data_IF_336334249901
#
_entry.id   IF_336334249901
#
_cell.length_a   1.000
_cell.length_b   1.000
_cell.length_c   1.000
_cell.angle_alpha   90.00
_cell.angle_beta   90.00
_cell.angle_gamma   90.00
#
_symmetry.space_group_name_H-M   'P 1'
#
loop_
_entity.id
_entity.type
_entity.pdbx_description
1 polymer ?
#
# COMPACT_ATOMS: atom_id res chain seq x y z
N UNK A 1 -20.40 -17.21 0.23
CA UNK A 1 -19.72 -16.38 1.98
C UNK A 1 -19.90 -15.08 0.73
N UNK A 2 -20.50 -13.92 2.27
CA UNK A 2 -20.27 -12.89 1.77
C UNK A 2 -18.85 -11.73 1.42
N UNK A 3 -18.99 -10.83 0.52
CA UNK A 3 -17.61 -10.18 0.26
C UNK A 3 -17.73 -9.26 1.32
N UNK A 4 -16.66 -9.02 2.38
CA UNK A 4 -16.20 -7.92 3.50
C UNK A 4 -16.20 -6.30 3.02
N UNK A 5 -16.61 -5.70 3.10
CA UNK A 5 -17.07 -4.14 3.15
C UNK A 5 -15.25 -3.66 4.06
N UNK A 6 -14.64 -3.55 3.71
CA UNK A 6 -13.38 -2.91 4.52
C UNK A 6 -13.25 -1.60 4.82
N UNK A 7 -14.37 -0.33 4.54
CA UNK A 7 -14.45 0.83 4.75
C UNK A 7 -14.43 0.86 6.15
N UNK A 8 -14.46 0.62 7.17
CA UNK A 8 -14.12 0.47 8.62
C UNK A 8 -13.00 0.31 8.54
N UNK A 9 -12.01 -0.68 8.36
CA UNK A 9 -10.63 -0.83 8.76
C UNK A 9 -9.55 0.03 7.84
N UNK A 10 -10.20 0.90 6.59
CA UNK A 10 -9.77 1.72 6.20
C UNK A 10 -9.60 3.16 6.58
N UNK A 11 -10.49 3.30 7.22
CA UNK A 11 -10.74 4.49 8.50
C UNK A 11 -9.66 4.35 9.33
N UNK A 12 -9.97 3.25 10.22
CA UNK A 12 -9.12 2.90 10.89
C UNK A 12 -7.49 2.64 10.62
N UNK A 13 -6.97 2.74 9.75
CA UNK A 13 -5.14 2.78 8.79
C UNK A 13 -5.19 4.41 8.68
N UNK A 14 -6.27 5.28 8.19
CA UNK A 14 -6.25 6.89 8.14
C UNK A 14 -5.77 7.22 9.32
N UNK A 15 -6.86 6.67 10.66
CA UNK A 15 -6.34 6.90 12.17
C UNK A 15 -4.97 6.67 12.24
N UNK A 16 -4.29 6.01 11.78
CA UNK A 16 -2.90 5.15 11.80
C UNK A 16 -1.92 6.26 11.48
N UNK A 17 -2.09 6.37 9.85
CA UNK A 17 -1.52 7.26 9.26
C UNK A 17 -1.22 9.33 9.65
N UNK A 18 -2.77 8.96 10.07
CA UNK A 18 -2.59 11.15 10.23
C UNK A 18 -1.94 10.67 11.86
N UNK A 19 -1.95 9.57 12.66
CA UNK A 19 -1.47 9.80 14.14
C UNK A 19 0.59 9.72 13.97
N UNK A 20 0.88 8.82 12.98
CA UNK A 20 2.69 9.19 12.31
C UNK A 20 2.71 10.70 11.90
N UNK A 21 1.71 11.57 10.95
CA UNK A 21 1.82 12.59 10.45
C UNK A 21 2.08 13.66 11.92
N UNK A 22 0.90 13.27 12.55
CA UNK A 22 0.71 14.56 13.39
C UNK A 22 1.66 14.54 14.92
N UNK A 23 2.00 13.40 15.26
CA UNK A 23 3.09 12.94 16.60
C UNK A 23 3.87 12.16 15.97
N UNK A 24 5.02 12.76 15.01
CA UNK A 24 5.95 11.81 14.41
C UNK A 24 7.17 11.96 15.37
N UNK A 25 7.43 12.14 16.58
CA UNK A 25 8.01 12.38 17.75
C UNK A 25 8.07 10.90 18.85
N UNK A 26 6.79 9.93 18.40
CA UNK A 26 6.45 9.20 18.85
C UNK A 26 7.53 7.87 17.90
N UNK A 27 7.81 8.11 16.78
CA UNK A 27 8.06 7.32 15.85
C UNK A 27 9.56 6.89 15.81
N UNK A 28 10.09 6.35 15.76
CA UNK A 28 12.00 6.25 15.76
C UNK A 28 12.01 6.41 13.97
N UNK A 29 11.37 5.71 12.99
CA UNK A 29 11.60 5.92 11.67
C UNK A 29 9.43 5.51 11.30
N UNK A 30 9.28 6.51 10.37
CA UNK A 30 8.58 5.61 9.48
C UNK A 30 8.23 6.19 8.01
N UNK A 31 7.62 5.32 7.11
CA UNK A 31 7.52 5.95 5.36
C UNK A 31 6.31 4.70 5.44
N UNK A 32 5.36 5.82 4.99
CA UNK A 32 4.53 5.40 4.11
C UNK A 32 3.64 5.96 3.36
N UNK A 33 3.99 5.43 2.14
CA UNK A 33 3.56 4.95 0.65
C UNK A 33 2.22 5.11 0.60
N UNK A 34 1.67 5.95 0.11
CA UNK A 34 0.22 6.03 -0.82
C UNK A 34 0.18 6.22 -2.38
N UNK A 35 -0.67 5.20 -3.08
CA UNK A 35 -0.96 5.63 -4.79
C UNK A 35 -1.98 5.17 -5.24
N UNK A 36 -2.96 6.01 -5.60
CA UNK A 36 -4.18 6.25 -6.27
C UNK A 36 -3.97 6.45 -7.49
N UNK A 37 -4.94 5.53 -8.01
CA UNK A 37 -4.90 5.75 -9.73
C UNK A 37 -6.83 5.75 -9.76
N UNK A 38 -7.18 6.46 -10.67
CA UNK A 38 -8.80 7.46 -10.32
C UNK A 38 -8.51 8.01 -11.76
N UNK A 39 -9.60 7.26 -12.92
CA UNK A 39 -9.59 7.92 -13.84
C UNK A 39 -8.48 8.53 -14.49
N UNK A 40 -7.86 7.33 -14.95
CA UNK A 40 -6.94 7.31 -16.08
C UNK A 40 -5.51 8.63 -15.24
N UNK A 41 -5.54 8.69 -14.27
CA UNK A 41 -4.80 10.08 -13.39
C UNK A 41 -4.29 9.00 -12.28
N UNK A 42 -3.05 9.44 -11.65
CA UNK A 42 -2.20 8.55 -10.30
C UNK A 42 -2.14 9.87 -9.78
N UNK A 43 -2.04 9.34 -7.97
CA UNK A 43 -1.64 10.39 -7.58
C UNK A 43 -1.25 9.68 -6.22
N UNK A 44 0.21 9.90 -5.80
CA UNK A 44 1.06 9.71 -4.76
C UNK A 44 1.40 10.48 -3.61
N UNK A 45 1.39 9.61 -2.58
CA UNK A 45 1.96 10.69 -1.18
C UNK A 45 2.88 9.58 -1.17
N UNK A 46 3.86 10.18 0.04
CA UNK A 46 5.24 9.60 0.81
C UNK A 46 5.29 10.28 1.91
N UNK A 47 5.15 9.85 3.01
CA UNK A 47 5.76 10.64 4.36
C UNK A 47 6.23 10.00 4.95
N UNK A 48 7.68 10.16 5.15
CA UNK A 48 8.98 10.06 6.14
C UNK A 48 9.16 10.15 7.44
N UNK A 49 9.31 10.04 8.28
CA UNK A 49 9.59 10.29 9.56
C UNK A 49 11.22 10.00 9.51
N UNK A 50 12.18 11.03 9.81
CA UNK A 50 13.30 10.54 10.01
C UNK A 50 13.51 11.95 10.99
N UNK A 51 15.14 10.83 12.57
CA UNK A 51 15.13 11.99 13.53
C UNK A 51 13.99 12.64 14.28
N UNK A 52 12.69 11.99 14.26
CA UNK A 52 11.42 12.62 14.39
C UNK A 52 11.09 14.16 13.87
N UNK A 53 11.38 14.08 12.68
CA UNK A 53 11.01 15.06 11.61
C UNK A 53 10.08 14.27 10.79
N UNK A 54 8.97 14.86 10.37
CA UNK A 54 8.07 14.52 8.87
C UNK A 54 8.70 15.45 7.67
N UNK A 55 8.84 14.00 6.78
CA UNK A 55 8.74 15.30 5.47
C UNK A 55 7.84 14.26 4.49
N UNK A 56 7.11 15.27 3.70
CA UNK A 56 6.27 14.80 2.96
C UNK A 56 6.41 15.00 1.02
N UNK A 57 6.39 14.36 0.46
CA UNK A 57 6.15 14.43 -1.05
C UNK A 57 5.04 14.19 -1.78
N UNK A 58 4.21 14.93 -2.40
CA UNK A 58 3.34 14.69 -3.08
C UNK A 58 3.56 14.70 -4.69
N UNK A 59 3.42 13.68 -5.86
CA UNK A 59 3.10 14.09 -7.06
C UNK A 59 1.98 13.45 -7.53
N UNK A 60 2.03 13.47 -8.79
CA UNK A 60 0.47 13.33 -9.65
C UNK A 60 0.72 13.76 -11.25
N UNK A 61 -0.02 12.55 -11.94
CA UNK A 61 -0.03 13.05 -13.25
C UNK A 61 -0.68 11.75 -13.81
N UNK A 62 -1.06 11.66 -15.09
CA UNK A 62 -1.29 10.73 -16.03
C UNK A 62 -0.93 9.07 -16.19
N UNK A 63 -1.60 8.33 -15.78
CA UNK A 63 -0.83 6.91 -15.46
C UNK A 63 -0.10 6.19 -16.56
N UNK A 64 -0.56 7.55 -18.24
CA UNK A 64 0.78 6.72 -19.30
C UNK A 64 1.41 7.37 -19.40
N UNK A 65 2.37 8.20 -17.85
CA UNK A 65 3.29 8.71 -17.76
C UNK A 65 4.24 8.45 -16.39
N UNK A 66 5.72 7.70 -16.70
CA UNK A 66 6.31 7.13 -15.42
C UNK A 66 7.11 8.78 -14.73
N UNK A 67 6.78 9.75 -15.17
CA UNK A 67 7.26 11.16 -14.47
C UNK A 67 6.09 12.01 -13.99
N UNK A 68 5.44 11.42 -12.96
CA UNK A 68 4.61 12.04 -12.57
C UNK A 68 5.33 12.98 -11.41
N UNK A 69 4.60 15.10 -12.17
CA UNK A 69 4.61 15.83 -11.56
C UNK A 69 4.66 16.09 -9.97
N UNK A 70 5.42 16.71 -8.94
CA UNK A 70 5.17 17.14 -7.67
C UNK A 70 3.94 18.11 -7.78
N UNK A 71 3.20 17.45 -6.99
CA UNK A 71 2.05 18.09 -6.89
C UNK A 71 2.05 19.50 -5.62
N UNK A 72 1.83 20.84 -6.39
CA UNK A 72 2.40 21.99 -5.96
C UNK A 72 0.54 22.50 -5.18
N UNK A 73 -0.36 22.29 -5.98
CA UNK A 73 -1.30 22.42 -5.82
C UNK A 73 -2.54 21.64 -4.30
N UNK A 74 -1.91 20.41 -4.08
CA UNK A 74 -2.20 20.00 -2.81
C UNK A 74 -3.69 19.05 -3.63
N UNK A 75 -3.76 19.28 -5.11
CA UNK A 75 -4.63 18.24 -5.33
C UNK A 75 -4.90 16.79 -5.23
N UNK A 76 -3.45 16.10 -5.33
CA UNK A 76 -3.36 15.10 -4.93
C UNK A 76 -3.75 14.51 -3.59
N UNK A 77 -3.27 15.32 -2.77
CA UNK A 77 -3.29 15.26 -1.59
C UNK A 77 -5.65 15.05 -0.88
N UNK A 78 -6.10 16.06 -1.58
CA UNK A 78 -7.28 16.05 -1.27
C UNK A 78 -8.07 14.95 -2.40
N UNK A 79 -7.48 14.27 -3.34
CA UNK A 79 -8.06 13.25 -3.88
C UNK A 79 -7.49 11.78 -2.76
N UNK A 80 -6.43 11.88 -2.19
CA UNK A 80 -5.79 10.97 -1.02
C UNK A 80 -7.08 10.89 0.13
N UNK A 81 -7.40 12.15 0.78
CA UNK A 81 -8.04 12.68 1.81
C UNK A 81 -9.19 11.71 1.40
N UNK A 82 -9.89 12.32 -0.04
CA UNK A 82 -11.25 11.71 -0.72
C UNK A 82 -11.60 10.34 -0.32
N UNK A 83 -10.16 9.47 -0.90
CA UNK A 83 -10.61 7.71 -1.05
C UNK A 83 -10.73 7.50 -0.09
N UNK A 84 -10.25 7.87 1.14
CA UNK A 84 -10.72 7.42 2.36
C UNK A 84 -11.97 7.45 3.20
N UNK A 85 -13.00 8.40 2.47
CA UNK A 85 -13.92 8.74 2.84
C UNK A 85 -15.29 7.88 1.95
N UNK A 86 -14.63 7.49 1.03
CA UNK A 86 -15.60 6.42 0.20
C UNK A 86 -16.57 5.83 0.56
N UNK A 87 -17.22 5.27 -0.05
CA UNK A 87 -18.78 4.40 0.60
C UNK A 87 -18.15 3.28 0.68
N UNK A 88 -18.01 2.51 -0.22
CA UNK A 88 -17.38 1.17 -0.53
C UNK A 88 -16.14 0.75 -0.98
N UNK A 89 -15.49 0.00 -0.01
CA UNK A 89 -14.13 -0.13 0.02
C UNK A 89 -14.08 -1.44 -0.41
N UNK A 90 -13.43 -2.10 -1.05
CA UNK A 90 -13.27 -3.46 -0.96
C UNK A 90 -11.73 -4.16 -1.10
N UNK A 91 -11.51 -5.16 -0.42
CA UNK A 91 -9.92 -5.22 -0.37
C UNK A 91 -9.04 -6.26 -1.49
N UNK A 92 -8.23 -6.31 -2.45
CA UNK A 92 -7.91 -7.48 -3.48
C UNK A 92 -7.02 -8.48 -2.52
N UNK A 93 -6.95 -9.59 -2.61
CA UNK A 93 -6.11 -10.44 -1.56
C UNK A 93 -5.29 -10.76 -3.13
N UNK A 94 -3.98 -11.57 -2.43
CA UNK A 94 -3.00 -11.83 -2.95
C UNK A 94 -3.25 -12.54 -4.45
N UNK A 95 -4.00 -12.79 -4.59
CA UNK A 95 -4.55 -13.41 -5.99
C UNK A 95 -4.48 -12.70 -6.92
N UNK A 96 -5.10 -11.34 -6.79
CA UNK A 96 -4.85 -10.44 -7.36
C UNK A 96 -3.90 -9.96 -8.22
N UNK A 97 -2.60 -10.45 -7.41
CA UNK A 97 -1.00 -9.74 -7.86
C UNK A 97 -0.75 -10.90 -8.74
N UNK A 98 -1.26 -12.41 -8.82
CA UNK A 98 -1.17 -13.64 -9.83
C UNK A 98 -1.91 -13.29 -11.37
N UNK A 99 -2.85 -12.51 -10.94
CA UNK A 99 -4.19 -12.64 -11.86
C UNK A 99 -3.69 -12.03 -12.99
N UNK A 100 -3.71 -12.54 -14.09
CA UNK A 100 -3.67 -11.90 -15.95
C UNK A 100 -4.62 -10.64 -15.76
N UNK A 101 -5.48 -10.50 -15.18
CA UNK A 101 -6.11 -9.02 -15.06
C UNK A 101 -5.49 -8.38 -13.44
N UNK A 102 -4.65 -7.90 -13.38
CA UNK A 102 -4.05 -7.43 -12.49
C UNK A 102 -4.50 -5.90 -11.91
N UNK A 103 -4.91 -5.41 -10.96
CA UNK A 103 -5.45 -4.52 -11.14
C UNK A 103 -4.70 -3.10 -10.65
N UNK A 104 -3.27 -3.44 -10.54
CA UNK A 104 -2.00 -2.83 -10.86
C UNK A 104 -1.85 -2.06 -12.88
N UNK A 105 -2.45 -3.30 -13.46
CA UNK A 105 -2.34 -3.17 -15.12
C UNK A 105 -3.32 -3.10 -15.87
N UNK A 106 -5.02 -2.91 -15.19
CA UNK A 106 -6.10 -3.17 -15.69
C UNK A 106 -6.88 -1.71 -14.94
N UNK A 107 -6.85 -0.32 -15.92
CA UNK A 107 -7.79 0.60 -15.62
C UNK A 107 -9.03 0.31 -15.23
N UNK A 108 -9.53 0.44 -13.96
CA UNK A 108 -11.13 -0.10 -13.65
C UNK A 108 -11.86 1.41 -13.93
N UNK A 109 -13.10 1.49 -14.69
CA UNK A 109 -13.64 2.72 -15.71
C UNK A 109 -13.65 3.54 -14.49
N UNK A 110 -14.61 2.84 -13.37
CA UNK A 110 -15.21 3.36 -12.27
C UNK A 110 -14.90 3.07 -10.44
N UNK A 111 -13.11 2.65 -10.98
CA UNK A 111 -12.86 2.25 -9.33
C UNK A 111 -11.92 3.13 -9.00
N UNK A 112 -11.42 4.38 -8.06
CA UNK A 112 -10.36 4.19 -7.23
C UNK A 112 -9.66 3.10 -7.17
N UNK A 113 -8.78 2.71 -7.25
CA UNK A 113 -7.34 1.77 -6.99
C UNK A 113 -6.45 2.59 -5.86
N UNK A 114 -6.46 1.70 -4.79
CA UNK A 114 -5.45 2.45 -3.73
C UNK A 114 -4.28 1.48 -3.16
N UNK A 115 -3.19 1.94 -3.86
CA UNK A 115 -1.95 0.93 -3.02
C UNK A 115 -1.41 1.73 -1.10
N UNK A 116 -1.14 1.14 -0.30
CA UNK A 116 -0.84 1.62 1.02
C UNK A 116 0.38 1.11 1.46
N UNK A 117 1.50 1.43 1.05
CA UNK A 117 2.49 0.48 2.10
C UNK A 117 3.11 1.61 3.11
N UNK A 118 3.00 1.28 4.46
CA UNK A 118 3.43 1.25 5.73
C UNK A 118 4.59 0.57 6.42
N UNK A 119 5.23 1.62 6.42
CA UNK A 119 6.66 0.98 7.00
C UNK A 119 6.59 1.60 8.66
N UNK A 120 7.08 1.18 9.42
CA UNK A 120 6.87 2.05 10.78
C UNK A 120 7.71 0.90 11.71
N UNK A 121 8.73 2.04 12.54
CA UNK A 121 9.12 1.39 13.91
C UNK A 121 8.92 2.92 14.73
N UNK A 122 8.03 2.39 15.73
CA UNK A 122 7.63 3.00 17.31
C UNK A 122 9.07 2.80 17.93
N UNK A 123 9.31 3.93 19.08
CA UNK A 123 10.03 4.22 19.82
C UNK A 123 10.30 2.79 20.17
N UNK A 124 11.79 2.13 20.41
CA UNK A 124 12.19 0.99 20.96
C UNK A 124 11.74 -0.42 21.06
N UNK A 125 10.85 -0.66 19.20
CA UNK A 125 9.89 -1.80 18.37
C UNK A 125 10.69 -2.25 17.67
N UNK A 126 10.55 -3.25 16.71
CA UNK A 126 10.71 -3.71 15.89
C UNK A 126 10.29 -2.93 14.78
N UNK A 127 10.39 -2.78 13.87
CA UNK A 127 9.95 -2.39 12.61
C UNK A 127 8.79 -3.26 11.86
N UNK A 128 8.13 -2.71 11.50
CA UNK A 128 7.00 -3.56 11.25
C UNK A 128 6.41 -2.78 9.68
N UNK A 129 6.28 -3.62 8.29
CA UNK A 129 5.57 -3.30 7.45
C UNK A 129 4.60 -4.18 7.07
N UNK A 130 3.41 -3.10 6.27
CA UNK A 130 2.49 -3.83 5.75
C UNK A 130 1.85 -3.06 4.17
N UNK A 131 1.48 -3.96 3.20
CA UNK A 131 1.35 -3.20 2.14
C UNK A 131 -0.44 -3.60 1.77
N UNK A 132 -1.49 -3.15 1.38
CA UNK A 132 -2.69 -3.18 1.58
C UNK A 132 -3.19 -2.49 -0.09
N UNK A 133 -4.12 -3.31 -1.17
CA UNK A 133 -4.78 -3.14 -2.28
C UNK A 133 -5.82 -2.79 -2.02
N UNK A 134 -6.51 -1.61 -2.43
CA UNK A 134 -7.77 -1.46 -2.20
C UNK A 134 -8.60 -1.21 -3.45
N UNK A 135 -9.64 -1.36 -3.91
CA UNK A 135 -10.77 -1.11 -4.82
C UNK A 135 -12.17 -0.14 -4.03
N UNK A 136 -12.22 1.22 -4.29
CA UNK A 136 -12.52 2.06 -3.51
C UNK A 136 -14.03 2.78 -4.57
N UNK A 137 -15.28 2.82 -4.09
CA UNK A 137 -16.01 3.26 -5.49
C UNK A 137 -17.24 4.23 -4.50
N UNK A 138 -17.30 5.50 -5.37
CA UNK A 138 -18.44 6.89 -4.74
C UNK A 138 -19.72 6.02 -4.54
N UNK A 139 -20.62 4.90 -5.21
CA UNK A 139 -21.31 4.77 -5.24
C UNK A 139 -21.74 2.96 -5.06
N UNK A 140 -22.80 2.61 -4.68
CA UNK A 140 -22.80 1.06 -4.94
C UNK A 140 -23.43 0.31 -5.51
N UNK A 141 -23.86 1.34 -6.86
CA UNK A 141 -24.14 0.25 -8.12
C UNK A 141 -23.01 0.09 -8.91
N UNK A 142 -21.83 0.75 -8.99
CA UNK A 142 -20.75 0.25 -9.60
C UNK A 142 -20.18 -0.53 -8.93
N UNK A 143 -19.58 -0.45 -7.65
CA UNK A 143 -19.16 -1.73 -6.86
C UNK A 143 -20.30 -3.00 -6.85
N UNK A 144 -21.23 -3.08 -6.90
CA UNK A 144 -21.88 -4.42 -7.13
C UNK A 144 -22.00 -4.64 -8.21
N UNK A 145 -21.44 -4.12 -9.71
CA UNK A 145 -21.04 -4.44 -10.90
C UNK A 145 -19.54 -4.92 -10.82
N UNK A 146 -18.54 -4.31 -10.11
CA UNK A 146 -17.04 -4.41 -10.01
C UNK A 146 -17.02 -6.16 -9.22
N UNK A 147 -17.72 -6.13 -8.12
CA UNK A 147 -17.96 -7.40 -7.06
C UNK A 147 -18.53 -8.91 -8.26
N UNK A 148 -19.60 -8.23 -9.21
CA UNK A 148 -19.73 -9.76 -9.69
C UNK A 148 -18.76 -10.17 -11.04
N UNK A 149 -18.09 -9.23 -11.10
CA UNK A 149 -16.59 -9.39 -12.38
C UNK A 149 -15.44 -10.04 -11.73
N UNK A 150 -14.73 -9.55 -10.76
CA UNK A 150 -13.63 -9.21 -10.03
C UNK A 150 -13.87 -10.37 -8.28
N UNK A 151 -15.01 -11.22 -8.33
CA UNK A 151 -15.15 -11.37 -6.48
C UNK A 151 -14.34 -12.42 -6.25
N UNK A 152 -13.29 -13.18 -7.42
CA UNK A 152 -12.28 -13.73 -6.70
C UNK A 152 -11.32 -13.52 -6.64
N UNK A 153 -10.63 -11.92 -7.10
CA UNK A 153 -9.76 -11.35 -6.47
C UNK A 153 -9.67 -10.75 -5.48
N UNK A 154 -10.95 -10.71 -4.85
CA UNK A 154 -11.19 -9.91 -3.43
C UNK A 154 -11.79 -10.86 -2.59
N UNK A 155 -11.13 -10.20 -1.33
CA UNK A 155 -10.84 -10.99 0.02
C UNK A 155 -11.93 -11.31 0.60
N UNK A 156 -12.30 -12.88 0.82
CA UNK A 156 -13.57 -13.56 1.08
C UNK A 156 -13.77 -13.67 2.60
N UNK A 157 -14.06 -13.30 3.89
CA UNK A 157 -13.54 -13.61 5.12
C UNK A 157 -11.93 -13.09 5.80
N UNK A 158 -11.91 -13.78 6.60
CA UNK A 158 -10.47 -13.44 6.94
C UNK A 158 -9.08 -14.05 6.23
N UNK A 159 -9.14 -14.25 4.92
CA UNK A 159 -7.91 -14.90 4.16
C UNK A 159 -7.75 -13.41 3.82
N UNK A 160 -6.54 -12.96 4.57
CA UNK A 160 -6.08 -11.19 3.23
C UNK A 160 -5.15 -12.37 2.69
N UNK A 161 -4.20 -13.09 2.72
CA UNK A 161 -3.01 -13.49 2.33
C UNK A 161 -1.82 -12.84 3.34
N UNK A 162 -0.48 -13.44 2.85
CA UNK A 162 0.66 -13.25 3.50
C UNK A 162 1.37 -12.07 2.70
N UNK A 163 1.04 -11.23 1.58
CA UNK A 163 1.68 -10.59 0.88
C UNK A 163 1.25 -9.12 1.50
N UNK A 164 -0.35 -8.96 1.08
CA UNK A 164 -1.27 -7.92 1.69
C UNK A 164 -1.81 -8.32 2.63
N UNK A 165 -2.58 -6.88 3.68
CA UNK A 165 -2.64 -7.17 4.77
C UNK A 165 -2.51 -7.82 6.16
N UNK A 166 -1.27 -8.37 6.33
CA UNK A 166 -0.46 -8.56 6.95
C UNK A 166 0.95 -8.09 7.60
N UNK A 167 1.30 -7.79 8.80
CA UNK A 167 2.27 -6.90 9.52
C UNK A 167 3.46 -8.10 9.16
N UNK A 168 4.50 -7.76 8.93
CA UNK A 168 5.69 -8.33 8.67
C UNK A 168 6.79 -7.67 9.88
N UNK A 169 7.48 -7.96 10.46
CA UNK A 169 8.67 -7.96 10.89
C UNK A 169 9.65 -7.73 9.78
N UNK A 170 10.63 -6.45 9.83
CA UNK A 170 11.25 -5.99 8.86
C UNK A 170 12.88 -6.58 9.22
N UNK A 171 13.29 -7.52 9.40
CA UNK A 171 14.19 -8.02 10.54
C UNK A 171 15.56 -7.09 9.39
N UNK A 172 16.46 -6.86 10.41
CA UNK A 172 17.41 -5.60 10.07
C UNK A 172 18.87 -7.06 8.96
N UNK A 173 18.92 -6.54 8.07
CA UNK A 173 19.57 -6.85 6.86
C UNK A 173 21.13 -7.54 7.23
N UNK A 174 21.33 -6.84 8.57
CA UNK A 174 22.36 -7.87 9.14
C UNK A 174 22.21 -9.41 9.62
N UNK A 175 20.80 -9.41 10.14
CA UNK A 175 20.81 -10.88 11.00
C UNK A 175 19.77 -11.69 10.03
N UNK A 176 19.71 -11.03 8.46
CA UNK A 176 19.24 -12.19 7.21
C UNK A 176 20.24 -12.43 6.68
N UNK A 177 21.30 -12.02 7.09
CA UNK A 177 23.28 -12.35 6.21
C UNK A 177 23.32 -13.47 7.37
N UNK A 178 23.43 -13.22 8.53
CA UNK A 178 23.55 -14.52 9.44
C UNK A 178 22.19 -15.66 10.09
N UNK A 179 21.30 -15.63 8.95
CA UNK A 179 20.43 -16.96 9.34
C UNK A 179 21.03 -17.64 7.70
N UNK A 180 21.54 -17.36 6.59
CA UNK A 180 21.53 -18.28 5.75
C UNK A 180 22.74 -19.01 5.57
N UNK A 181 22.24 -20.13 5.58
CA UNK A 181 22.97 -21.42 5.55
C UNK A 181 24.53 -21.51 5.34
N UNK A 182 25.81 -21.89 6.09
CA UNK A 182 26.82 -21.44 5.46
C UNK A 182 27.43 -22.23 3.82
N UNK A 183 26.85 -23.15 3.38
CA UNK A 183 26.50 -23.65 2.00
C UNK A 183 26.57 -22.70 0.76
N UNK A 184 26.22 -21.09 1.34
CA UNK A 184 25.91 -20.11 0.38
C UNK A 184 27.25 -19.28 -0.16
N UNK A 185 27.89 -19.40 1.31
CA UNK A 185 29.06 -18.27 1.11
C UNK A 185 30.52 -19.28 0.29
N UNK A 186 30.65 -20.11 0.15
CA UNK A 186 31.51 -21.13 -1.07
C UNK A 186 31.21 -21.32 -2.67
N UNK A 187 31.32 -19.84 -2.85
CA UNK A 187 31.46 -20.07 -4.33
C UNK A 187 31.91 -19.09 -4.88
N UNK A 188 32.66 -17.72 -4.51
CA UNK A 188 32.61 -16.82 -4.86
C UNK A 188 34.83 -16.86 -5.27
N UNK A 189 35.14 -18.14 -4.59
CA UNK A 189 36.58 -17.99 -5.33
C UNK A 189 37.14 -19.76 -5.67
N UNK A 190 37.15 -19.36 -6.77
CA UNK A 190 37.79 -20.03 -7.70
C UNK A 190 37.76 -20.12 -9.36
N UNK A 191 38.50 -19.51 -10.10
CA UNK A 191 38.66 -19.62 -11.39
C UNK A 191 39.87 -18.40 -12.26
N UNK A 192 41.23 -18.86 -11.51
CA UNK A 192 42.19 -18.41 -12.22
C UNK A 192 42.50 -19.91 -13.01
N UNK A 193 42.83 -19.68 -13.91
CA UNK A 193 43.39 -20.08 -15.66
C UNK A 193 43.57 -19.55 -16.29
#
# INVERSE_FOLDING_TARGET
MAVTSYTGYLRDLKRIIDRIRDRPFEFDSADVQLTLCKNGFGYRCRDRIDEGHLFSEHHMGPLNINNWQPDHEQVGRAEIDEFFELPEIYAYSDLALLSEKNPLTVAHWDATIGIIEIEVRERHSTSRIQRMLFAGFSDRIHAEFFLAVERDLIVKGHQAGTHLYEWREKLPVEKTLAAMPASAIGRARQTRI
#
